data_IF_317959505205
#
_entry.id   IF_317959505205
#
_cell.length_a   1.000
_cell.length_b   1.000
_cell.length_c   1.000
_cell.angle_alpha   90.00
_cell.angle_beta   90.00
_cell.angle_gamma   90.00
#
_symmetry.space_group_name_H-M   'P 1'
#
loop_
_entity.id
_entity.type
_entity.pdbx_description
1 polymer ?
#
# COMPACT_ATOMS: atom_id res chain seq x y z
N UNK A 1 29.74 11.08 60.21
CA UNK A 1 29.33 10.09 59.24
C UNK A 1 27.47 10.74 58.70
N UNK A 2 27.68 10.93 57.32
CA UNK A 2 26.83 11.49 56.48
C UNK A 2 26.67 12.05 55.64
N UNK A 3 27.80 11.51 54.79
CA UNK A 3 27.89 12.39 53.68
C UNK A 3 27.80 11.52 52.74
N UNK A 4 28.12 10.25 52.49
CA UNK A 4 28.02 9.50 51.59
C UNK A 4 27.09 8.85 51.24
N UNK A 5 25.74 8.71 51.55
CA UNK A 5 24.51 8.22 51.45
C UNK A 5 23.43 9.10 50.56
N UNK A 6 23.57 10.40 50.33
CA UNK A 6 23.00 11.40 49.52
C UNK A 6 23.34 11.30 47.93
N UNK A 7 24.76 11.35 47.91
CA UNK A 7 25.50 11.03 46.69
C UNK A 7 25.12 9.99 45.79
N UNK A 8 25.11 8.73 46.57
CA UNK A 8 24.57 7.48 45.91
C UNK A 8 23.16 7.46 45.25
N UNK A 9 22.50 7.75 46.19
CA UNK A 9 20.85 7.52 45.62
C UNK A 9 20.63 8.92 44.73
N UNK A 10 21.24 9.75 44.35
CA UNK A 10 21.04 11.02 43.41
C UNK A 10 21.61 10.31 41.80
N UNK A 11 22.65 9.16 41.76
CA UNK A 11 23.61 8.63 41.17
C UNK A 11 22.58 7.68 40.76
N UNK A 12 21.77 6.71 41.52
CA UNK A 12 20.98 5.94 41.02
C UNK A 12 19.72 6.29 40.34
N UNK A 13 18.87 7.65 40.95
CA UNK A 13 17.91 7.71 40.43
C UNK A 13 18.72 8.90 38.75
N UNK A 14 19.79 9.14 38.71
CA UNK A 14 20.33 10.09 37.39
C UNK A 14 20.45 8.83 36.28
N UNK A 15 21.04 7.33 36.77
CA UNK A 15 20.89 6.22 36.00
C UNK A 15 19.90 6.12 35.20
N UNK A 16 18.91 5.46 36.59
CA UNK A 16 17.60 5.64 36.17
C UNK A 16 16.60 6.09 35.06
N UNK A 17 16.75 7.15 34.98
CA UNK A 17 16.71 8.66 34.22
C UNK A 17 16.96 8.43 33.06
N UNK A 18 18.05 8.12 33.33
CA UNK A 18 18.95 7.80 31.25
C UNK A 18 18.28 6.36 31.45
N UNK A 19 18.72 5.42 31.82
CA UNK A 19 17.50 3.99 31.40
C UNK A 19 16.17 4.63 30.44
N UNK A 20 15.47 5.42 31.56
CA UNK A 20 14.14 5.20 31.09
C UNK A 20 13.63 5.84 29.41
N UNK A 21 14.69 7.31 29.41
CA UNK A 21 14.89 8.10 28.27
C UNK A 21 15.25 7.38 27.28
N UNK A 22 16.30 5.94 27.60
CA UNK A 22 17.24 5.57 26.58
C UNK A 22 15.99 4.22 25.90
N UNK A 23 14.78 3.93 26.55
CA UNK A 23 13.95 3.14 26.59
C UNK A 23 12.58 3.81 25.16
N UNK A 24 12.22 4.66 26.32
CA UNK A 24 11.44 5.60 25.81
C UNK A 24 11.93 5.72 24.35
N UNK A 25 12.98 6.48 24.20
CA UNK A 25 14.37 6.70 22.73
C UNK A 25 13.88 5.90 21.81
N UNK A 26 14.03 4.55 22.52
CA UNK A 26 13.94 3.57 21.77
C UNK A 26 13.18 2.48 21.00
N UNK A 27 11.93 2.79 22.27
CA UNK A 27 10.17 2.57 21.60
C UNK A 27 9.95 3.34 20.69
N UNK A 28 10.21 4.94 21.01
CA UNK A 28 9.78 5.92 19.80
C UNK A 28 10.69 5.89 18.37
N UNK A 29 11.62 5.32 18.43
CA UNK A 29 12.59 4.53 17.12
C UNK A 29 11.67 3.49 16.80
N UNK A 30 11.06 2.54 17.51
CA UNK A 30 10.41 1.38 16.90
C UNK A 30 9.14 2.14 16.76
N UNK A 31 8.36 3.36 16.25
CA UNK A 31 7.35 3.49 16.31
C UNK A 31 7.27 4.21 14.63
N UNK A 32 6.81 3.32 14.27
CA UNK A 32 6.24 3.41 12.23
C UNK A 32 5.02 4.09 12.43
N UNK A 33 4.53 5.43 12.06
CA UNK A 33 3.16 5.90 12.04
C UNK A 33 2.87 5.77 10.54
N UNK A 34 1.98 4.82 9.96
CA UNK A 34 1.60 4.56 8.96
C UNK A 34 0.09 5.05 8.97
N UNK A 35 -0.06 6.01 7.88
CA UNK A 35 -1.22 6.62 8.00
C UNK A 35 -2.38 5.60 7.83
N UNK A 36 -3.55 6.00 8.62
CA UNK A 36 -4.96 5.03 8.70
C UNK A 36 -5.45 5.44 7.61
N UNK A 37 -5.61 3.95 6.20
CA UNK A 37 -5.59 4.07 4.85
C UNK A 37 -6.96 3.13 4.90
N UNK A 38 -8.22 3.36 5.04
CA UNK A 38 -9.27 2.88 4.72
C UNK A 38 -9.53 2.04 2.94
N UNK A 39 -9.91 1.16 3.13
CA UNK A 39 -10.81 0.58 1.70
C UNK A 39 -11.49 1.99 1.32
N UNK A 40 -11.62 2.75 -0.16
CA UNK A 40 -12.63 3.92 -0.44
C UNK A 40 -13.92 3.19 -0.03
N UNK A 41 -14.80 3.84 -0.10
CA UNK A 41 -16.30 3.53 0.27
C UNK A 41 -16.80 3.29 -0.99
N UNK A 42 -17.82 2.16 -1.04
CA UNK A 42 -18.59 1.44 -2.17
C UNK A 42 -19.24 2.91 -2.98
N UNK A 43 -19.53 4.11 -2.64
CA UNK A 43 -19.90 5.15 -3.43
C UNK A 43 -18.89 5.94 -4.42
N UNK A 44 -17.10 5.96 -3.84
CA UNK A 44 -16.09 6.24 -4.67
C UNK A 44 -15.74 4.87 -5.66
N UNK A 45 -16.58 3.81 -5.89
CA UNK A 45 -16.24 2.55 -6.54
C UNK A 45 -17.69 2.10 -7.75
N UNK A 46 -17.37 1.49 -8.54
CA UNK A 46 -18.46 0.74 -9.85
C UNK A 46 -19.01 -0.42 -8.77
N UNK A 47 -18.56 -0.92 -8.05
CA UNK A 47 -18.90 -2.27 -7.08
C UNK A 47 -20.47 -2.49 -6.97
N UNK A 48 -20.86 -1.07 -6.38
CA UNK A 48 -22.39 -1.25 -6.07
C UNK A 48 -23.30 -1.99 -7.12
N UNK A 49 -22.68 -0.84 -8.93
CA UNK A 49 -23.39 -0.17 -9.24
C UNK A 49 -22.94 -1.30 -10.38
N UNK A 50 -22.18 -2.22 -10.84
CA UNK A 50 -22.01 -3.22 -11.57
C UNK A 50 -22.81 -4.33 -11.45
N UNK A 51 -22.87 -5.52 -12.25
CA UNK A 51 -23.37 -6.76 -12.49
C UNK A 51 -22.43 -7.47 -10.89
N UNK A 52 -22.69 -7.57 -9.80
CA UNK A 52 -21.63 -8.32 -8.60
C UNK A 52 -21.10 -9.60 -9.58
N UNK A 53 -20.20 -10.17 -8.97
CA UNK A 53 -19.37 -11.47 -9.50
C UNK A 53 -20.83 -12.05 -9.06
N UNK A 54 -21.31 -13.55 -9.29
CA UNK A 54 -22.00 -14.57 -8.81
C UNK A 54 -21.75 -14.54 -7.32
N UNK A 55 -22.91 -14.35 -6.96
CA UNK A 55 -22.90 -14.85 -5.15
C UNK A 55 -22.37 -16.07 -4.70
N UNK A 56 -20.69 -15.85 -4.62
CA UNK A 56 -20.34 -17.35 -4.26
C UNK A 56 -20.39 -17.38 -2.39
N UNK A 57 -21.08 -16.76 -1.80
CA UNK A 57 -21.70 -17.05 -0.38
C UNK A 57 -21.41 -18.35 0.06
N UNK A 58 -21.03 -19.05 0.74
CA UNK A 58 -21.30 -20.42 1.42
C UNK A 58 -20.71 -21.45 0.54
N UNK A 59 -20.08 -21.05 -0.90
CA UNK A 59 -19.15 -21.91 -1.97
C UNK A 59 -18.13 -22.10 -1.23
N UNK A 60 -17.52 -22.87 -1.72
CA UNK A 60 -15.95 -23.16 -1.24
C UNK A 60 -14.58 -23.24 -2.67
N UNK A 61 -13.69 -22.72 -2.31
CA UNK A 61 -12.52 -22.65 -3.42
C UNK A 61 -11.58 -23.40 -2.51
N UNK A 62 -11.70 -24.86 -3.88
CA UNK A 62 -10.82 -25.72 -3.42
C UNK A 62 -9.25 -26.00 -4.41
N UNK A 63 -8.40 -25.61 -3.93
CA UNK A 63 -7.44 -25.17 -4.89
C UNK A 63 -7.89 -24.76 -6.37
N UNK A 64 -8.26 -23.42 -6.63
CA UNK A 64 -9.09 -22.69 -7.41
C UNK A 64 -10.24 -23.45 -8.06
N UNK A 65 -10.44 -24.57 -7.44
CA UNK A 65 -11.87 -24.63 -8.11
C UNK A 65 -13.33 -24.56 -7.08
N UNK A 66 -13.89 -24.32 -7.73
CA UNK A 66 -15.64 -23.72 -7.09
C UNK A 66 -16.45 -25.22 -6.98
N UNK A 67 -16.97 -24.92 -5.65
CA UNK A 67 -18.15 -25.46 -5.16
C UNK A 67 -18.56 -25.01 -4.83
N UNK A 68 -20.13 -25.18 -5.53
CA UNK A 68 -21.39 -24.38 -5.43
C UNK A 68 -22.43 -24.40 -3.88
N UNK A 69 -22.59 -23.53 -3.52
CA UNK A 69 -23.30 -23.66 -2.30
C UNK A 69 -24.28 -24.93 -1.96
N UNK A 70 -25.06 -25.13 -3.09
CA UNK A 70 -25.72 -26.82 -3.29
C UNK A 70 -24.48 -27.55 -3.00
N UNK A 71 -24.25 -27.83 -3.72
CA UNK A 71 -22.85 -29.08 -3.65
C UNK A 71 -22.36 -29.40 -2.73
N UNK A 72 -21.54 -27.88 -1.74
CA UNK A 72 -21.43 -27.76 -0.42
C UNK A 72 -22.13 -28.58 0.23
N UNK A 73 -22.97 -28.09 0.53
CA UNK A 73 -23.89 -28.69 1.33
C UNK A 73 -24.43 -29.80 1.21
N UNK A 74 -24.41 -30.47 0.23
CA UNK A 74 -24.86 -31.86 -0.11
C UNK A 74 -23.02 -32.55 0.33
N UNK A 75 -22.30 -32.38 0.36
CA UNK A 75 -20.65 -32.72 0.21
C UNK A 75 -20.79 -32.89 1.62
N UNK A 76 -21.10 -31.65 2.76
CA UNK A 76 -21.16 -31.43 4.42
C UNK A 76 -21.57 -32.44 4.76
N UNK A 77 -22.68 -33.50 3.75
CA UNK A 77 -23.41 -34.95 4.75
C UNK A 77 -22.75 -35.71 4.96
N UNK A 78 -21.54 -36.12 4.18
CA UNK A 78 -20.63 -37.27 4.19
C UNK A 78 -19.50 -37.21 4.94
N UNK A 79 -19.10 -37.80 5.29
CA UNK A 79 -17.47 -37.82 5.98
C UNK A 79 -16.65 -37.33 4.91
N UNK A 80 -16.30 -38.00 4.26
CA UNK A 80 -15.32 -37.72 3.21
C UNK A 80 -15.77 -36.59 2.10
N UNK A 81 -17.03 -35.90 2.13
CA UNK A 81 -16.91 -35.03 1.21
C UNK A 81 -17.09 -33.22 2.74
N UNK A 82 -17.49 -33.50 4.07
CA UNK A 82 -16.39 -32.83 4.78
C UNK A 82 -14.96 -33.05 4.85
N UNK A 83 -14.34 -33.82 4.62
CA UNK A 83 -12.93 -34.36 4.30
C UNK A 83 -12.36 -33.34 3.51
N UNK A 84 -13.00 -33.97 1.83
CA UNK A 84 -12.61 -32.83 1.43
C UNK A 84 -12.94 -31.52 1.22
N UNK A 85 -13.86 -30.82 2.17
CA UNK A 85 -14.05 -29.33 1.95
C UNK A 85 -13.15 -28.78 3.12
N UNK A 86 -12.14 -29.87 4.02
CA UNK A 86 -11.15 -29.27 4.96
C UNK A 86 -10.29 -27.82 4.45
N UNK A 87 -9.60 -27.16 5.73
CA UNK A 87 -9.02 -26.30 5.23
C UNK A 87 -7.48 -27.27 5.31
N UNK A 88 -7.31 -28.70 5.64
CA UNK A 88 -6.30 -29.23 5.23
C UNK A 88 -5.85 -29.69 3.79
N UNK A 89 -7.46 -29.84 3.15
CA UNK A 89 -6.95 -30.28 1.76
C UNK A 89 -7.27 -28.77 1.06
N UNK A 90 -6.89 -27.41 1.38
CA UNK A 90 -6.86 -26.60 0.82
C UNK A 90 -8.42 -25.72 0.21
N UNK A 91 -9.14 -26.39 0.91
CA UNK A 91 -10.45 -25.76 1.02
C UNK A 91 -10.69 -24.47 1.55
N UNK A 92 -11.67 -23.48 1.20
CA UNK A 92 -11.33 -22.38 2.03
C UNK A 92 -13.42 -21.60 1.38
N UNK A 93 -13.76 -21.97 2.56
CA UNK A 93 -15.46 -21.32 2.45
C UNK A 93 -15.08 -19.92 2.19
N UNK A 94 -16.17 -19.49 0.90
CA UNK A 94 -16.28 -17.79 0.66
C UNK A 94 -17.30 -16.96 1.53
N UNK A 95 -17.13 -16.57 2.45
CA UNK A 95 -17.60 -15.74 3.56
C UNK A 95 -17.61 -14.29 3.45
N UNK A 96 -18.35 -13.51 3.55
CA UNK A 96 -18.53 -12.10 3.60
C UNK A 96 -17.34 -11.77 4.61
N UNK A 97 -16.82 -11.88 5.43
CA UNK A 97 -15.87 -11.68 5.70
C UNK A 97 -14.27 -11.84 5.65
N UNK A 98 -14.19 -12.88 4.48
CA UNK A 98 -13.35 -12.64 3.67
C UNK A 98 -13.51 -12.32 2.59
N UNK A 99 -14.53 -11.93 2.04
CA UNK A 99 -14.83 -10.66 1.19
C UNK A 99 -14.31 -9.61 1.46
N UNK A 100 -14.67 -9.42 2.72
CA UNK A 100 -14.09 -7.82 3.61
C UNK A 100 -12.95 -7.71 3.57
N UNK A 101 -11.96 -9.19 4.22
CA UNK A 101 -10.82 -8.97 4.42
C UNK A 101 -10.34 -9.15 3.23
N UNK A 102 -10.68 -10.01 1.93
CA UNK A 102 -9.45 -9.51 0.76
C UNK A 102 -9.81 -8.33 -0.07
N UNK A 103 -11.21 -7.45 0.36
CA UNK A 103 -11.18 -6.03 -0.17
C UNK A 103 -10.37 -5.19 0.70
N UNK A 104 -10.38 -5.37 1.77
CA UNK A 104 -9.56 -4.96 2.60
C UNK A 104 -8.05 -4.91 2.30
N UNK A 105 -7.70 -5.81 2.18
CA UNK A 105 -6.35 -6.52 1.78
C UNK A 105 -5.84 -6.04 0.30
N UNK A 106 -6.70 -5.94 -0.60
CA UNK A 106 -6.39 -5.15 -1.83
C UNK A 106 -6.06 -3.84 -1.82
N UNK A 107 -6.71 -2.75 -1.15
CA UNK A 107 -6.68 -1.66 -0.94
C UNK A 107 -5.45 -1.17 -0.09
N UNK A 108 -5.14 -1.91 1.20
CA UNK A 108 -4.32 -1.50 2.42
C UNK A 108 -3.19 -2.24 2.31
N UNK A 109 -2.80 -3.29 1.81
CA UNK A 109 -1.71 -4.34 2.06
C UNK A 109 -0.95 -4.57 0.90
N UNK A 110 0.77 -3.73 1.59
CA UNK A 110 1.82 -3.34 0.90
C UNK A 110 2.76 -4.49 1.05
N UNK A 111 2.49 -5.69 1.89
CA UNK A 111 3.25 -7.04 1.81
C UNK A 111 4.58 -6.64 1.98
N UNK A 112 4.80 -5.20 2.50
CA UNK A 112 6.10 -4.77 2.93
C UNK A 112 7.14 -4.44 1.83
N UNK A 113 6.76 -4.30 0.95
CA UNK A 113 7.08 -4.03 -0.32
C UNK A 113 7.69 -2.37 -0.27
N UNK A 114 7.40 -1.58 0.88
CA UNK A 114 7.91 -0.33 0.99
C UNK A 114 9.21 -0.11 0.76
N UNK A 115 10.36 -1.32 1.76
CA UNK A 115 11.50 -1.34 1.73
C UNK A 115 11.57 -1.75 0.39
N UNK A 116 11.68 -2.41 -0.60
CA UNK A 116 11.96 -2.65 -1.92
C UNK A 116 11.74 -1.11 -2.64
N UNK A 117 10.71 -0.42 -2.75
CA UNK A 117 10.44 0.89 -3.88
C UNK A 117 11.46 1.76 -3.09
N UNK A 118 11.10 1.87 -1.55
CA UNK A 118 11.93 3.04 -1.10
C UNK A 118 13.63 2.66 -0.44
N UNK A 119 13.34 1.84 -0.07
CA UNK A 119 15.34 1.58 0.74
C UNK A 119 15.83 0.64 -0.72
N UNK A 120 15.56 -0.18 -1.18
CA UNK A 120 16.18 -0.41 -2.47
C UNK A 120 16.28 0.08 -3.66
N UNK A 121 15.14 0.24 -4.00
CA UNK A 121 15.22 1.13 -5.64
C UNK A 121 15.68 2.50 -5.37
N UNK A 122 14.94 3.38 -4.40
CA UNK A 122 15.01 4.83 -4.28
C UNK A 122 14.18 5.55 -4.82
N UNK A 123 12.97 4.45 -5.14
CA UNK A 123 12.10 5.31 -6.15
C UNK A 123 11.58 6.72 -5.64
N UNK A 124 11.73 7.13 -4.31
CA UNK A 124 11.73 8.73 -4.33
C UNK A 124 12.74 9.46 -3.94
N UNK A 125 13.96 9.23 -4.17
CA UNK A 125 15.39 10.20 -4.38
C UNK A 125 15.67 10.72 -5.81
N UNK A 126 14.58 10.28 -7.15
CA UNK A 126 14.97 10.77 -8.21
C UNK A 126 14.50 11.89 -8.54
N UNK A 127 13.84 12.08 -9.69
CA UNK A 127 13.58 13.19 -10.25
C UNK A 127 11.94 13.40 -10.15
N UNK A 128 11.32 12.42 -9.89
CA UNK A 128 9.96 11.69 -9.52
C UNK A 128 10.74 11.84 -7.94
N UNK A 129 9.65 12.31 -7.14
CA UNK A 129 9.88 12.42 -5.83
C UNK A 129 8.65 12.96 -4.76
N UNK A 130 8.00 12.74 -3.41
CA UNK A 130 7.47 13.07 -2.78
C UNK A 130 6.61 14.69 -3.06
N UNK A 131 7.65 15.58 -3.05
CA UNK A 131 7.83 17.03 -3.38
C UNK A 131 7.06 17.33 -5.01
N UNK A 132 7.36 16.64 -5.44
CA UNK A 132 6.97 16.97 -7.27
C UNK A 132 5.96 15.85 -7.28
N UNK A 133 5.59 14.82 -6.65
CA UNK A 133 4.31 14.09 -6.82
C UNK A 133 2.90 14.77 -5.89
N UNK A 134 2.95 15.53 -5.05
CA UNK A 134 2.00 16.12 -4.04
C UNK A 134 2.45 17.45 -4.93
N UNK A 135 2.96 18.11 -5.83
CA UNK A 135 2.92 19.30 -6.20
C UNK A 135 1.53 18.93 -7.74
N UNK A 136 2.27 17.58 -8.47
CA UNK A 136 1.29 17.51 -9.48
C UNK A 136 -0.01 17.54 -9.02
N UNK A 137 -0.20 16.58 -7.88
CA UNK A 137 -1.68 16.09 -6.81
C UNK A 137 -2.70 17.59 -7.11
N UNK A 138 -1.86 18.38 -6.04
CA UNK A 138 -2.38 19.86 -6.17
C UNK A 138 -3.35 20.60 -7.20
N UNK A 139 -1.95 20.21 -8.17
CA UNK A 139 -2.17 20.94 -9.43
C UNK A 139 -4.04 20.08 -10.16
N UNK A 140 -4.22 19.14 -9.76
CA UNK A 140 -5.61 18.47 -10.02
C UNK A 140 -6.80 18.98 -9.77
N UNK A 141 -6.33 19.87 -8.32
CA UNK A 141 -7.38 20.86 -7.94
C UNK A 141 -8.67 19.64 -7.43
N UNK A 142 -8.12 18.26 -7.17
CA UNK A 142 -9.55 16.85 -6.94
C UNK A 142 -9.98 16.64 -8.20
N UNK A 143 -9.20 17.05 -9.46
CA UNK A 143 -10.21 16.72 -10.19
C UNK A 143 -9.23 15.17 -10.38
N UNK A 144 -10.06 13.79 -10.69
CA UNK A 144 -9.41 12.41 -11.10
C UNK A 144 -9.00 12.55 -12.38
N UNK A 145 -7.34 11.60 -12.61
CA UNK A 145 -6.75 11.36 -13.89
C UNK A 145 -6.40 9.84 -13.53
N UNK A 146 -6.72 8.89 -14.70
CA UNK A 146 -5.78 8.26 -15.10
C UNK A 146 -4.00 8.03 -15.44
N UNK A 147 -3.58 9.50 -15.54
CA UNK A 147 -2.20 9.33 -15.69
C UNK A 147 -1.95 11.03 -15.16
N UNK A 148 -0.91 10.41 -13.59
CA UNK A 148 -0.70 11.78 -13.23
C UNK A 148 0.65 11.99 -14.18
N UNK A 149 0.61 13.38 -14.75
CA UNK A 149 1.72 14.20 -14.90
C UNK A 149 2.37 14.85 -13.87
N UNK A 150 3.51 14.73 -14.06
CA UNK A 150 4.70 14.64 -13.03
C UNK A 150 5.72 15.30 -13.59
N UNK A 151 5.68 16.92 -13.20
CA UNK A 151 7.35 18.15 -13.73
C UNK A 151 8.99 16.96 -12.49
N UNK A 152 9.46 16.99 -13.46
CA UNK A 152 10.68 16.29 -13.46
C UNK A 152 11.28 17.35 -12.27
N UNK A 153 11.91 17.39 -11.06
CA UNK A 153 12.15 18.42 -10.59
C UNK A 153 13.78 18.79 -10.97
N UNK A 154 14.53 17.99 -11.41
CA UNK A 154 15.94 18.30 -11.38
C UNK A 154 16.35 17.02 -13.26
N UNK A 155 17.09 17.63 -13.81
CA UNK A 155 17.74 16.96 -14.99
C UNK A 155 18.13 15.67 -14.94
N UNK A 156 18.16 14.73 -15.44
CA UNK A 156 18.46 13.23 -15.66
C UNK A 156 18.95 12.53 -16.75
N UNK A 157 19.70 11.62 -16.90
CA UNK A 157 19.68 10.83 -18.31
C UNK A 157 19.87 9.54 -17.77
N UNK A 158 18.89 8.88 -18.36
CA UNK A 158 18.25 7.56 -18.78
C UNK A 158 18.73 7.16 -20.01
N UNK A 159 19.15 5.79 -19.90
CA UNK A 159 19.55 5.38 -21.41
C UNK A 159 19.96 6.14 -22.49
N UNK A 160 21.05 6.83 -21.91
CA UNK A 160 21.27 7.52 -22.74
C UNK A 160 20.32 9.08 -23.07
N UNK A 161 19.45 9.37 -23.20
CA UNK A 161 18.60 10.27 -23.02
C UNK A 161 18.69 11.36 -21.89
N UNK A 162 19.01 12.95 -22.03
CA UNK A 162 18.75 13.65 -21.10
C UNK A 162 17.11 14.10 -21.30
N UNK A 163 16.60 14.42 -19.88
CA UNK A 163 15.40 14.96 -19.38
C UNK A 163 15.83 16.34 -19.06
N UNK A 164 15.08 16.97 -18.81
CA UNK A 164 15.12 18.66 -18.03
C UNK A 164 13.88 18.80 -17.28
N UNK A 165 14.68 19.64 -16.03
CA UNK A 165 13.88 19.76 -15.12
C UNK A 165 12.67 20.63 -15.70
N UNK A 166 11.56 20.51 -14.99
CA UNK A 166 10.00 20.76 -15.86
C UNK A 166 9.38 20.35 -16.78
N UNK A 167 10.46 19.18 -17.35
CA UNK A 167 9.55 17.90 -18.40
C UNK A 167 8.44 17.12 -17.98
N UNK A 168 7.31 17.13 -18.22
CA UNK A 168 6.08 16.89 -18.23
C UNK A 168 6.39 14.91 -18.42
N UNK A 169 6.28 14.52 -17.12
CA UNK A 169 5.99 12.98 -17.70
C UNK A 169 5.06 12.16 -17.39
N UNK A 170 4.01 10.91 -18.40
CA UNK A 170 3.33 10.26 -18.00
C UNK A 170 3.76 9.23 -17.32
N UNK A 171 3.41 9.52 -15.88
CA UNK A 171 3.41 7.67 -14.83
C UNK A 171 2.36 7.12 -14.89
N UNK A 172 1.37 7.48 -15.60
CA UNK A 172 0.13 6.44 -15.15
C UNK A 172 -0.18 6.18 -14.26
N UNK A 173 0.19 7.27 -13.20
CA UNK A 173 -0.65 6.84 -11.82
C UNK A 173 -2.09 7.36 -11.67
N UNK A 174 -2.77 6.10 -11.29
CA UNK A 174 -4.11 6.61 -11.12
C UNK A 174 -4.46 7.89 -9.85
N UNK A 175 -5.27 8.99 -10.16
CA UNK A 175 -5.72 9.45 -8.78
C UNK A 175 -7.23 9.94 -8.66
N UNK A 176 -7.71 8.93 -8.03
CA UNK A 176 -9.53 9.13 -7.56
C UNK A 176 -9.81 10.56 -7.51
N UNK A 177 -11.08 10.90 -7.71
CA UNK A 177 -11.63 12.63 -7.52
C UNK A 177 -11.48 12.44 -5.97
N UNK A 178 -10.76 13.86 -5.66
CA UNK A 178 -10.33 14.60 -4.14
C UNK A 178 -9.24 13.48 -3.66
N UNK A 179 -8.85 13.07 -4.03
CA UNK A 179 -7.56 11.95 -3.45
C UNK A 179 -6.46 12.71 -3.45
N UNK A 180 -5.45 12.80 -2.25
CA UNK A 180 -4.24 13.31 -2.15
C UNK A 180 -3.04 12.24 -2.44
N UNK A 181 -3.72 10.90 -2.46
CA UNK A 181 -2.78 9.93 -2.21
C UNK A 181 -2.81 8.90 -4.02
N UNK A 182 -2.34 9.18 -5.11
CA UNK A 182 -2.60 7.92 -6.22
C UNK A 182 -2.86 6.49 -5.55
N UNK A 183 -3.77 5.96 -6.32
CA UNK A 183 -4.50 4.40 -5.94
C UNK A 183 -3.62 3.56 -6.01
N UNK A 184 -3.82 2.51 -5.15
CA UNK A 184 -2.64 1.92 -4.80
C UNK A 184 -1.44 2.07 -3.96
N UNK A 185 -1.11 3.44 -3.65
CA UNK A 185 0.20 3.68 -3.07
C UNK A 185 -0.64 4.02 -1.64
N UNK A 186 0.62 3.74 -0.32
CA UNK A 186 0.60 3.68 0.67
C UNK A 186 1.78 4.23 1.22
N UNK A 187 1.49 5.22 1.98
CA UNK A 187 3.10 6.08 2.62
C UNK A 187 2.83 5.50 4.02
N UNK A 188 3.98 5.37 4.73
CA UNK A 188 4.57 5.17 6.28
C UNK A 188 5.00 6.38 6.44
N UNK A 189 5.76 6.87 7.86
CA UNK A 189 6.30 7.95 8.11
C UNK A 189 6.95 6.89 9.02
N UNK A 190 8.43 6.57 8.55
CA UNK A 190 9.58 6.02 9.64
C UNK A 190 10.66 7.05 9.98
N UNK A 191 11.56 7.11 10.63
CA UNK A 191 12.75 7.67 11.12
C UNK A 191 13.41 7.10 10.12
N UNK A 192 13.84 8.61 9.21
CA UNK A 192 14.49 8.38 7.89
C UNK A 192 13.73 8.90 6.29
N UNK A 193 12.49 8.61 6.79
CA UNK A 193 11.88 9.30 5.63
C UNK A 193 9.91 9.14 5.48
N UNK A 194 9.68 9.50 4.24
CA UNK A 194 8.46 8.94 3.99
C UNK A 194 9.03 7.91 3.17
N UNK A 195 8.63 6.41 3.78
CA UNK A 195 8.44 5.16 3.28
C UNK A 195 6.81 5.07 1.98
N UNK A 196 7.13 4.69 1.12
CA UNK A 196 6.23 4.31 -0.14
C UNK A 196 6.07 2.98 -0.47
N UNK A 197 4.55 2.14 -0.87
CA UNK A 197 4.80 0.89 -1.21
C UNK A 197 3.57 0.98 -1.61
N UNK A 198 3.42 -0.01 -2.59
CA UNK A 198 2.19 -0.52 -3.65
C UNK A 198 1.34 -1.25 -2.77
N UNK A 199 -0.04 -1.06 -3.47
CA UNK A 199 -1.16 -2.49 -3.14
C UNK A 199 -1.50 -2.84 -3.96
N UNK A 200 -2.34 -3.93 -4.38
CA UNK A 200 -2.96 -4.53 -5.26
C UNK A 200 -3.55 -3.58 -6.48
N UNK A 201 -4.46 -2.74 -5.93
CA UNK A 201 -5.16 -1.85 -6.66
C UNK A 201 -4.49 -1.05 -7.15
N UNK A 202 -3.13 -0.68 -7.23
CA UNK A 202 -1.92 0.26 -8.34
C UNK A 202 -2.26 -1.00 -9.57
N UNK A 203 -2.17 -2.01 -9.77
CA UNK A 203 -2.03 -2.26 -11.38
C UNK A 203 -3.15 -3.27 -11.39
N UNK A 204 -4.30 -3.43 -10.29
CA UNK A 204 -5.52 -4.17 -10.71
C UNK A 204 -6.98 -3.56 -10.48
N UNK A 205 -6.71 -2.32 -10.42
CA UNK A 205 -7.82 -1.67 -10.31
C UNK A 205 -7.25 -0.03 -11.34
N UNK A 206 -8.14 0.90 -12.08
CA UNK A 206 -8.44 1.72 -12.55
C UNK A 206 -9.41 2.96 -11.98
N UNK A 207 -9.23 4.46 -12.56
CA UNK A 207 -10.16 5.42 -12.04
C UNK A 207 -10.83 5.76 -13.66
N UNK A 208 -11.71 5.82 -13.85
CA UNK A 208 -12.57 6.66 -14.84
C UNK A 208 -12.28 7.83 -14.46
N UNK A 209 -11.90 8.75 -15.60
CA UNK A 209 -12.06 10.03 -15.40
C UNK A 209 -13.27 11.21 -15.61
N UNK A 210 -14.07 10.93 -15.88
CA UNK A 210 -15.04 11.28 -16.13
C UNK A 210 -16.03 11.47 -14.74
N UNK A 211 -16.35 10.42 -13.71
CA UNK A 211 -16.99 10.34 -12.62
C UNK A 211 -15.60 10.44 -11.57
N UNK A 212 -14.29 10.34 -11.99
CA UNK A 212 -13.85 9.58 -10.62
C UNK A 212 -13.78 8.38 -9.84
N UNK A 213 -14.55 8.02 -10.24
CA UNK A 213 -14.57 6.21 -9.76
C UNK A 213 -13.72 5.57 -9.82
N UNK A 214 -13.74 4.08 -8.90
CA UNK A 214 -12.62 3.28 -9.03
C UNK A 214 -13.28 1.96 -9.70
N UNK A 215 -12.44 1.80 -10.54
CA UNK A 215 -13.41 0.27 -11.46
C UNK A 215 -12.04 -0.89 -10.88
N UNK A 216 -12.80 -2.01 -9.51
CA UNK A 216 -12.10 -2.81 -8.92
C UNK A 216 -12.06 -3.76 -10.08
N UNK A 217 -11.18 -4.64 -10.12
CA UNK A 217 -10.56 -5.55 -10.85
C UNK A 217 -10.19 -5.10 -12.62
N UNK A 218 -10.59 -3.49 -12.77
CA UNK A 218 -9.61 -3.54 -14.30
C UNK A 218 -8.17 -3.14 -14.04
N UNK A 219 -7.64 -3.42 -14.76
CA UNK A 219 -6.02 -3.58 -15.03
C UNK A 219 -5.19 -2.09 -15.73
N UNK A 220 -4.82 -1.08 -14.05
CA UNK A 220 -4.33 -0.23 -15.21
C UNK A 220 -2.99 -0.73 -16.22
N UNK A 221 -3.60 -0.23 -17.29
CA UNK A 221 -2.74 -0.43 -18.89
C UNK A 221 -1.98 0.63 -19.25
N UNK A 222 -1.39 1.96 -18.09
CA UNK A 222 -0.80 2.79 -18.42
C UNK A 222 0.25 3.32 -17.74
N UNK A 223 -0.39 2.12 -16.51
CA UNK A 223 1.20 2.87 -15.85
C UNK A 223 2.90 2.09 -16.18
N UNK A 224 3.09 2.88 -15.76
CA UNK A 224 4.79 3.13 -16.48
C UNK A 224 5.76 2.52 -15.60
N UNK A 225 6.02 1.97 -14.89
CA UNK A 225 6.21 1.48 -13.60
C UNK A 225 8.31 1.31 -14.46
N UNK A 226 8.12 1.04 -15.63
CA UNK A 226 9.42 0.50 -16.02
C UNK A 226 10.30 2.45 -16.18
N UNK A 227 9.47 3.34 -16.04
CA UNK A 227 9.74 4.79 -16.24
C UNK A 227 10.10 5.21 -14.66
N UNK A 228 9.75 4.84 -13.95
CA UNK A 228 9.12 5.15 -12.38
C UNK A 228 10.88 4.59 -11.91
N UNK A 229 10.75 3.92 -12.34
CA UNK A 229 12.07 2.74 -11.88
C UNK A 229 12.96 2.95 -12.34
N UNK A 230 13.24 3.66 -13.76
CA UNK A 230 14.51 3.80 -14.64
C UNK A 230 14.75 5.69 -14.23
N UNK A 231 13.81 6.32 -13.56
CA UNK A 231 13.97 7.67 -12.63
C UNK A 231 14.25 7.54 -11.37
N UNK A 232 14.09 6.03 -10.36
CA UNK A 232 14.40 6.29 -9.05
C UNK A 232 15.86 7.08 -8.89
N UNK A 233 16.21 7.17 -7.55
CA UNK A 233 18.00 7.95 -7.32
C UNK A 233 18.84 6.53 -7.88
N UNK A 234 18.81 5.52 -7.94
CA UNK A 234 20.05 4.70 -8.23
C UNK A 234 20.62 4.91 -7.27
N UNK A 235 20.80 4.37 -5.93
CA UNK A 235 21.46 5.09 -4.84
C UNK A 235 22.38 3.69 -5.21
N UNK A 236 23.63 3.41 -5.69
CA UNK A 236 24.62 2.22 -5.06
C UNK A 236 24.16 2.08 -3.39
N UNK A 237 24.12 1.35 -3.00
CA UNK A 237 24.09 0.43 -1.87
C UNK A 237 24.66 1.74 -0.64
N UNK A 238 23.63 2.29 -0.17
CA UNK A 238 23.95 2.74 1.57
C UNK A 238 23.66 1.74 1.88
N UNK A 239 25.34 1.82 2.24
CA UNK A 239 26.46 1.03 3.51
C UNK A 239 25.98 1.53 4.80
#
# INVERSE_FOLDING_TARGET
MGETQSTRKSWRTAILLSLILLVIGFLAYRLELALPARPPSGYLTYTPSTKPAPKEIGSYDVLGHTVSPEEATNLLQTDEGREFLSPQNGAVEVTEDLLALGRKSFYTQTFGNEVFFTDVSAILDGPINVGSLTKAILALQGKPTQNLQVPLDKDITVGGKTFKAGTLLNTGLDVPASSLIPLGIRTKIALGGVKAGVTCALYHAAVKEDTGRILEGAPNTDLNTGLLIAMAGNNECRR
#
